data_IF_679802941312
#
_entry.id   IF_679802941312
#
_cell.length_a   1.000
_cell.length_b   1.000
_cell.length_c   1.000
_cell.angle_alpha   90.00
_cell.angle_beta   90.00
_cell.angle_gamma   90.00
#
_symmetry.space_group_name_H-M   'P 1'
#
loop_
_entity.id
_entity.type
_entity.pdbx_description
1 polymer ?
#
# COMPACT_ATOMS: atom_id res chain seq x y z
N UNK A 1 0.14 -3.08 19.80
CA UNK A 1 0.25 -2.48 18.80
C UNK A 1 1.35 -0.98 18.13
N UNK A 2 2.16 -1.12 16.68
CA UNK A 2 2.67 -0.27 16.21
C UNK A 2 2.19 0.18 15.91
N UNK A 3 3.01 1.04 15.11
CA UNK A 3 2.57 2.30 14.27
C UNK A 3 2.39 1.74 12.51
N UNK A 4 2.81 0.22 12.34
CA UNK A 4 2.33 0.21 10.95
C UNK A 4 0.99 -0.89 11.23
N UNK A 5 0.99 -1.81 12.19
CA UNK A 5 -0.17 -2.58 11.98
C UNK A 5 -1.50 -1.22 12.58
N UNK A 6 -1.54 -0.02 13.10
CA UNK A 6 -2.44 1.38 12.98
C UNK A 6 -2.37 1.26 11.73
N UNK A 7 -1.38 1.68 10.69
CA UNK A 7 -1.96 1.99 9.49
C UNK A 7 -2.68 0.61 8.80
N UNK A 8 -1.86 -0.56 8.71
CA UNK A 8 -2.94 -1.84 7.87
C UNK A 8 -4.39 -2.00 8.96
N UNK A 9 -4.73 -1.32 10.06
CA UNK A 9 -5.80 -1.39 10.47
C UNK A 9 -6.83 -0.25 9.97
N UNK A 10 -6.27 0.96 9.34
CA UNK A 10 -6.86 2.17 9.03
C UNK A 10 -7.30 1.13 7.40
N UNK A 11 -6.11 0.75 6.72
CA UNK A 11 -6.74 0.66 5.13
C UNK A 11 -7.79 -0.69 5.13
N UNK A 12 -7.33 -1.37 5.99
CA UNK A 12 -8.72 -2.24 6.52
C UNK A 12 -10.35 -2.07 6.46
N UNK A 13 -10.77 -0.51 7.49
CA UNK A 13 -11.77 0.08 7.85
C UNK A 13 -12.05 0.74 6.38
N UNK A 14 -11.29 1.35 5.59
CA UNK A 14 -11.19 2.19 4.09
C UNK A 14 -11.48 0.89 3.23
N UNK A 15 -10.97 -0.31 3.36
CA UNK A 15 -11.14 -1.17 1.89
C UNK A 15 -11.51 -2.48 3.11
N UNK A 16 -12.98 -2.76 3.73
CA UNK A 16 -13.61 -3.58 3.96
C UNK A 16 -13.10 -5.27 3.02
N UNK A 17 -12.74 -6.32 3.93
CA UNK A 17 -13.10 -7.54 2.87
C UNK A 17 -14.46 -7.69 2.60
N UNK A 18 -14.72 -8.42 1.05
CA UNK A 18 -16.33 -8.75 0.38
C UNK A 18 -16.32 -9.78 1.50
N UNK A 19 -17.92 -8.99 2.16
CA UNK A 19 -18.69 -9.86 2.96
C UNK A 19 -18.87 -9.61 4.71
N UNK A 20 -17.63 -8.87 4.63
CA UNK A 20 -17.26 -8.28 5.95
C UNK A 20 -18.34 -7.33 6.29
N UNK A 21 -19.42 -7.15 7.78
CA UNK A 21 -20.18 -6.44 8.24
C UNK A 21 -19.24 -5.13 8.69
N UNK A 22 -18.29 -4.62 8.35
CA UNK A 22 -17.47 -3.36 8.45
C UNK A 22 -18.15 -2.44 7.63
N UNK A 23 -18.55 -1.12 8.83
CA UNK A 23 -19.00 -0.26 8.33
C UNK A 23 -17.75 0.88 7.27
N UNK A 24 -17.74 0.75 6.09
CA UNK A 24 -16.84 1.41 5.14
C UNK A 24 -16.59 3.41 5.79
N UNK A 25 -15.42 3.21 6.18
CA UNK A 25 -14.89 4.81 6.24
C UNK A 25 -14.38 5.49 5.29
N UNK A 26 -14.16 6.76 5.29
CA UNK A 26 -13.47 7.42 4.79
C UNK A 26 -12.16 7.95 5.67
N UNK A 27 -10.77 7.37 4.84
CA UNK A 27 -9.61 7.41 5.35
C UNK A 27 -9.19 8.32 6.83
N UNK A 28 -10.09 9.30 6.72
CA UNK A 28 -9.61 10.55 7.78
C UNK A 28 -10.50 9.33 8.91
N UNK A 29 -11.75 9.17 9.09
CA UNK A 29 -12.85 9.12 9.70
C UNK A 29 -11.86 7.74 10.86
N UNK A 30 -11.41 6.44 9.55
CA UNK A 30 -10.94 5.37 9.92
C UNK A 30 -9.54 6.01 10.98
N UNK A 31 -8.45 6.43 10.79
CA UNK A 31 -7.52 6.56 10.91
C UNK A 31 -7.86 7.54 12.35
N UNK A 32 -8.91 8.72 12.93
CA UNK A 32 -9.02 8.88 13.96
C UNK A 32 -9.94 7.91 14.91
N UNK A 33 -10.60 6.97 14.24
CA UNK A 33 -11.17 6.16 15.34
C UNK A 33 -10.45 4.93 15.70
N UNK A 34 -9.28 4.58 14.79
CA UNK A 34 -8.19 3.73 15.17
C UNK A 34 -7.43 4.20 16.04
N UNK A 35 -6.74 5.56 15.93
CA UNK A 35 -5.53 6.81 16.66
C UNK A 35 -6.15 6.98 17.66
N UNK A 36 -7.41 7.29 18.43
CA UNK A 36 -7.63 7.16 19.60
C UNK A 36 -7.70 6.19 20.16
N UNK A 37 -8.08 5.13 20.11
CA UNK A 37 -7.81 3.73 20.43
C UNK A 37 -6.84 3.14 20.37
N UNK A 38 -5.35 3.35 20.21
CA UNK A 38 -3.87 3.46 20.04
C UNK A 38 -3.41 3.99 21.33
N UNK A 39 -2.56 3.15 22.08
CA UNK A 39 -1.41 4.18 22.96
C UNK A 39 -0.10 4.23 22.28
N UNK A 40 -0.06 4.64 21.48
CA UNK A 40 0.61 5.17 20.02
C UNK A 40 1.56 6.74 20.59
N UNK A 41 2.65 6.87 20.31
CA UNK A 41 2.77 8.96 20.81
C UNK A 41 2.63 8.99 19.86
N UNK A 42 2.90 10.23 19.63
CA UNK A 42 2.35 11.41 18.19
C UNK A 42 3.32 11.24 16.76
N UNK A 43 4.73 10.79 16.96
CA UNK A 43 5.24 10.74 15.90
C UNK A 43 4.87 9.07 15.76
N UNK A 44 4.34 8.23 16.03
CA UNK A 44 4.12 6.85 15.74
C UNK A 44 2.57 7.36 14.92
N UNK A 45 1.93 7.78 15.46
CA UNK A 45 0.72 8.04 14.66
C UNK A 45 0.91 9.02 13.49
N UNK A 46 1.84 9.90 13.55
CA UNK A 46 1.96 10.47 12.52
C UNK A 46 2.72 9.84 11.01
N UNK A 47 3.68 8.58 11.57
CA UNK A 47 4.02 7.70 10.75
C UNK A 47 3.12 6.76 10.10
N UNK A 48 2.65 6.03 10.85
CA UNK A 48 0.97 5.35 10.75
C UNK A 48 -0.37 6.18 9.46
N UNK A 49 -0.22 7.51 9.89
CA UNK A 49 -1.51 8.44 8.95
C UNK A 49 -0.04 8.49 7.67
N UNK A 50 0.94 8.65 7.50
CA UNK A 50 1.48 9.00 6.23
C UNK A 50 1.58 7.52 6.02
N UNK A 51 1.77 6.59 6.61
CA UNK A 51 1.43 5.08 5.89
C UNK A 51 0.62 4.70 5.30
N UNK A 52 -0.52 4.98 6.05
CA UNK A 52 -2.05 4.86 5.49
C UNK A 52 -2.50 5.37 4.44
N UNK A 53 -2.17 6.79 4.48
CA UNK A 53 -2.84 7.54 2.88
C UNK A 53 -1.87 7.44 2.55
N UNK A 54 -0.72 7.36 2.32
CA UNK A 54 -0.14 6.93 1.15
C UNK A 54 -0.14 5.50 0.25
N UNK A 55 -0.76 4.73 1.24
CA UNK A 55 -1.08 3.62 0.54
C UNK A 55 -1.99 3.49 -0.23
N UNK A 56 -3.39 4.36 0.69
CA UNK A 56 -4.52 4.56 0.03
C UNK A 56 -4.73 5.13 -1.24
N UNK A 57 -3.81 6.66 -1.29
CA UNK A 57 -3.84 7.35 -2.34
C UNK A 57 -2.92 6.47 -3.45
N UNK A 58 -1.55 5.85 -3.45
CA UNK A 58 -0.58 5.37 -4.15
C UNK A 58 -0.92 4.19 -4.66
N UNK A 59 -2.29 3.52 -4.51
CA UNK A 59 -2.48 2.27 -4.37
C UNK A 59 -2.40 1.55 -6.37
N UNK A 60 -2.69 2.50 -7.01
CA UNK A 60 -2.42 1.84 -8.37
C UNK A 60 -0.92 1.65 -8.87
N UNK A 61 -0.21 3.23 -8.02
CA UNK A 61 1.25 2.58 -8.34
C UNK A 61 1.69 1.35 -8.28
N UNK A 62 1.19 1.19 -6.32
CA UNK A 62 1.94 0.09 -5.60
C UNK A 62 1.32 -0.93 -6.31
N UNK A 63 -0.01 -1.09 -7.05
CA UNK A 63 -0.12 -1.99 -7.58
C UNK A 63 0.60 -3.16 -8.87
N UNK A 64 0.96 -1.54 -9.76
CA UNK A 64 1.84 -1.68 -10.85
C UNK A 64 3.47 -2.25 -10.36
N UNK A 65 3.75 -1.86 -9.30
CA UNK A 65 5.04 -2.15 -8.54
C UNK A 65 4.93 -3.52 -8.16
N UNK A 66 3.88 -4.14 -7.78
CA UNK A 66 3.70 -6.02 -6.83
C UNK A 66 2.89 -6.64 -8.12
N UNK A 67 2.38 -6.11 -8.80
CA UNK A 67 1.86 -7.34 -9.80
C UNK A 67 2.28 -8.15 -10.19
N UNK A 68 3.69 -7.29 -10.95
CA UNK A 68 4.77 -8.77 -11.72
C UNK A 68 5.27 -10.09 -10.80
N UNK A 69 5.25 -9.40 -9.97
CA UNK A 69 5.89 -10.39 -8.51
C UNK A 69 4.94 -11.13 -7.13
N UNK A 70 3.47 -11.55 -7.92
CA UNK A 70 2.49 -11.87 -7.64
C UNK A 70 1.75 -13.08 -8.22
N UNK A 71 2.16 -14.17 -8.16
CA UNK A 71 1.54 -14.71 -9.27
C UNK A 71 0.29 -15.85 -8.48
N UNK A 72 -0.21 -15.68 -7.37
CA UNK A 72 -0.73 -16.18 -6.64
C UNK A 72 -2.68 -15.86 -7.07
N UNK A 73 -3.02 -16.66 -7.95
CA UNK A 73 -4.50 -16.36 -7.90
C UNK A 73 -4.82 -16.36 -6.13
N UNK A 74 -6.00 -15.80 -5.88
CA UNK A 74 -6.74 -15.37 -4.69
C UNK A 74 -6.04 -14.79 -3.73
N UNK A 75 -5.01 -14.33 -3.43
CA UNK A 75 -4.00 -13.19 -2.57
C UNK A 75 -4.99 -13.14 -1.92
N UNK A 76 -5.48 -13.33 -0.01
CA UNK A 76 -6.16 -12.35 0.65
C UNK A 76 -5.74 -11.04 0.94
N UNK A 77 -7.11 -10.64 0.80
CA UNK A 77 -6.91 -9.14 0.45
C UNK A 77 -5.84 -8.72 2.10
N UNK A 78 -6.11 -8.93 3.29
CA UNK A 78 -5.05 -8.66 4.24
C UNK A 78 -3.64 -8.65 3.67
N UNK A 79 -3.58 -9.86 3.15
CA UNK A 79 -1.64 -9.69 2.76
C UNK A 79 -1.24 -8.79 1.34
N UNK A 80 -2.34 -8.54 0.69
CA UNK A 80 -2.57 -7.66 -0.42
C UNK A 80 -2.11 -6.14 0.14
N UNK A 81 -3.15 -5.67 1.18
CA UNK A 81 -2.94 -4.27 1.65
C UNK A 81 -1.59 -3.90 2.65
N UNK A 82 -0.65 -5.30 3.33
CA UNK A 82 0.51 -5.57 3.83
C UNK A 82 1.55 -5.43 3.01
N UNK A 83 1.52 -5.52 1.53
CA UNK A 83 2.06 -5.99 0.44
C UNK A 83 2.14 -4.06 0.43
N UNK A 84 1.30 -3.41 -0.26
CA UNK A 84 0.77 -2.10 -0.61
C UNK A 84 1.77 -1.33 0.42
N UNK A 85 1.31 -1.34 1.56
CA UNK A 85 1.94 -0.54 2.57
C UNK A 85 3.58 -0.97 2.91
N UNK A 86 3.78 -1.55 2.62
CA UNK A 86 5.74 -2.32 2.33
C UNK A 86 6.25 -1.73 1.53
N UNK A 87 5.04 -1.91 0.08
CA UNK A 87 5.57 -1.00 -1.54
C UNK A 87 5.56 0.31 -1.06
N UNK A 88 4.98 1.46 -0.43
CA UNK A 88 4.09 2.48 -0.22
C UNK A 88 5.49 3.12 0.94
N UNK A 89 6.06 2.09 1.88
CA UNK A 89 7.37 2.81 2.87
C UNK A 89 8.88 2.54 1.80
N UNK A 90 8.65 1.76 1.37
CA UNK A 90 9.84 1.18 0.21
C UNK A 90 10.27 2.04 -0.85
N UNK A 91 9.56 2.30 -1.09
CA UNK A 91 9.40 3.49 -2.64
C UNK A 91 9.38 5.08 -2.38
N UNK A 92 8.08 5.32 -1.50
CA UNK A 92 8.16 6.68 -1.16
C UNK A 92 8.70 7.20 0.02
N UNK A 93 9.28 6.78 1.21
CA UNK A 93 9.79 6.79 2.38
C UNK A 93 11.67 6.72 2.47
N UNK A 94 11.88 7.64 3.11
CA UNK A 94 13.19 7.14 3.44
C UNK A 94 13.96 6.39 4.44
N UNK A 95 13.17 5.03 4.60
CA UNK A 95 12.68 4.26 5.45
C UNK A 95 14.51 2.46 5.55
N UNK A 96 14.55 2.58 6.27
CA UNK A 96 15.50 1.34 6.19
C UNK A 96 15.29 -0.03 5.54
N UNK A 97 15.50 -0.35 4.79
CA UNK A 97 15.09 -1.59 3.75
C UNK A 97 14.99 -2.76 4.44
N UNK A 98 16.08 -3.06 5.44
CA UNK A 98 15.88 -4.46 5.88
C UNK A 98 14.97 -4.29 7.27
N UNK A 99 14.90 -3.39 8.23
CA UNK A 99 14.53 -3.59 9.13
C UNK A 99 12.23 -3.26 8.41
N UNK A 100 12.37 -2.63 7.53
CA UNK A 100 11.00 -2.68 6.60
C UNK A 100 10.64 -3.74 5.92
N UNK A 101 11.40 -4.51 5.50
CA UNK A 101 10.77 -6.12 5.11
C UNK A 101 10.61 -6.79 6.52
N UNK A 102 11.33 -6.84 7.54
CA UNK A 102 11.48 -7.54 8.30
C UNK A 102 10.66 -7.26 9.33
N UNK A 103 9.70 -5.96 9.61
CA UNK A 103 8.71 -5.62 10.26
C UNK A 103 7.52 -6.10 9.26
N UNK A 104 7.22 -5.86 7.77
CA UNK A 104 6.14 -5.86 7.50
C UNK A 104 6.19 -7.68 7.15
N UNK A 105 6.86 -8.52 7.07
CA UNK A 105 6.74 -10.18 7.08
C UNK A 105 6.68 -10.70 8.69
N UNK A 106 6.96 -9.96 9.98
CA UNK A 106 6.41 -10.25 10.81
C UNK A 106 4.37 -9.34 11.22
N UNK A 107 4.45 -8.68 10.80
CA UNK A 107 3.28 -8.08 10.40
C UNK A 107 2.19 -9.01 9.93
N UNK A 108 3.03 -9.82 8.63
CA UNK A 108 1.94 -10.98 7.65
C UNK A 108 1.93 -12.17 8.69
N UNK A 109 3.06 -12.14 9.49
CA UNK A 109 2.72 -13.55 10.28
C UNK A 109 1.44 -13.66 11.25
N UNK A 110 1.03 -12.17 11.72
CA UNK A 110 0.37 -12.21 12.60
C UNK A 110 -0.67 -11.88 12.21
N UNK A 111 -1.35 -11.71 10.91
CA UNK A 111 -2.61 -11.42 9.99
C UNK A 111 -2.94 -12.33 9.25
N UNK A 112 -2.23 -13.32 9.20
CA UNK A 112 -1.75 -14.60 8.01
C UNK A 112 -1.55 -15.88 8.78
N UNK A 113 -0.89 -17.02 7.79
CA UNK A 113 -0.41 -18.49 7.95
C UNK A 113 1.17 -17.95 7.48
N UNK A 114 2.14 -18.61 8.33
CA UNK A 114 3.52 -19.23 8.10
C UNK A 114 3.92 -19.12 6.35
N UNK A 115 2.89 -19.61 5.57
CA UNK A 115 3.23 -19.94 4.47
C UNK A 115 2.85 -18.17 3.46
N UNK A 116 2.01 -17.47 3.97
CA UNK A 116 1.51 -16.18 2.62
C UNK A 116 2.80 -14.97 3.21
N UNK A 117 3.11 -15.34 5.00
CA UNK A 117 4.21 -14.45 5.28
C UNK A 117 5.63 -14.91 4.67
N UNK A 118 6.09 -15.94 4.24
CA UNK A 118 6.85 -16.23 3.76
C UNK A 118 6.84 -15.83 2.20
N UNK A 119 5.43 -15.51 1.49
CA UNK A 119 5.09 -14.84 -0.03
C UNK A 119 5.42 -13.49 0.26
N UNK A 120 5.40 -12.54 1.13
CA UNK A 120 5.38 -11.57 1.23
C UNK A 120 6.61 -11.38 1.53
N UNK A 121 7.62 -11.79 2.47
CA UNK A 121 8.72 -11.64 2.04
C UNK A 121 9.76 -11.95 0.98
N UNK A 122 8.88 -13.02 -0.02
CA UNK A 122 9.66 -13.26 -1.55
C UNK A 122 8.99 -12.26 -2.55
N UNK A 123 7.97 -11.64 -2.47
CA UNK A 123 7.55 -10.09 -3.02
C UNK A 123 8.37 -9.50 -3.09
N UNK A 124 8.68 -8.79 -1.12
CA UNK A 124 9.58 -7.68 -0.82
C UNK A 124 10.76 -7.76 -1.67
N UNK A 125 11.45 -9.07 -1.24
CA UNK A 125 12.76 -9.34 -2.15
C UNK A 125 12.87 -9.09 -3.60
N UNK A 126 11.93 -9.77 -4.14
CA UNK A 126 12.27 -9.67 -5.67
C UNK A 126 11.83 -8.21 -6.13
N UNK A 127 10.69 -7.01 -5.50
CA UNK A 127 10.55 -5.83 -5.94
C UNK A 127 12.19 -4.97 -5.48
N UNK A 128 12.58 -5.09 -4.21
CA UNK A 128 14.07 -4.61 -4.24
C UNK A 128 15.31 -4.93 -5.09
N UNK A 129 15.02 -6.08 -5.46
CA UNK A 129 16.22 -6.43 -6.55
C UNK A 129 15.76 -5.59 -8.38
N UNK A 130 14.15 -5.47 -8.67
CA UNK A 130 14.09 -4.52 -9.48
C UNK A 130 14.47 -3.41 -9.47
N UNK A 131 14.86 -2.82 -8.00
CA UNK A 131 15.41 -1.36 -7.94
C UNK A 131 13.98 -0.62 -8.03
N UNK A 132 12.98 -0.69 -6.73
CA UNK A 132 11.69 -0.04 -7.12
C UNK A 132 11.59 0.90 -7.74
N UNK A 133 11.94 2.26 -8.37
CA UNK A 133 11.42 3.86 -8.62
C UNK A 133 9.97 4.35 -8.67
N UNK A 134 10.07 5.76 -8.59
CA UNK A 134 8.42 5.94 -9.01
C UNK A 134 7.93 5.58 -10.33
N UNK A 135 7.15 5.56 -11.09
CA UNK A 135 7.09 4.91 -12.07
C UNK A 135 7.19 6.01 -13.34
N UNK A 136 8.12 5.58 -14.55
CA UNK A 136 8.95 6.46 -15.14
C UNK A 136 8.14 6.39 -17.02
N UNK A 137 8.45 7.29 -17.46
CA UNK A 137 7.09 7.57 -18.51
C UNK A 137 7.58 6.34 -20.05
N UNK A 138 8.74 6.30 -20.04
CA UNK A 138 9.10 5.02 -20.83
C UNK A 138 8.62 3.59 -20.52
N UNK A 139 8.29 3.48 -18.83
CA UNK A 139 8.10 2.33 -18.54
C UNK A 139 6.62 1.84 -19.40
N UNK A 140 5.85 2.92 -20.54
CA UNK A 140 4.17 2.55 -20.33
C UNK A 140 4.21 2.97 -22.07
N UNK A 141 3.07 2.64 -22.56
CA UNK A 141 2.29 2.35 -24.11
C UNK A 141 2.31 3.85 -24.09
N UNK A 142 2.14 4.80 -23.21
CA UNK A 142 0.86 5.57 -23.70
C UNK A 142 0.96 6.24 -22.57
N UNK A 143 1.28 7.88 -22.50
CA UNK A 143 1.41 9.29 -22.13
C UNK A 143 -0.23 8.85 -20.43
N UNK A 144 -1.28 8.79 -21.26
CA UNK A 144 -2.16 8.12 -20.45
C UNK A 144 -2.03 7.18 -19.42
N UNK A 145 -1.69 6.27 -19.63
CA UNK A 145 -1.15 5.43 -18.81
C UNK A 145 -0.03 5.63 -17.79
N UNK A 146 0.96 6.14 -18.06
CA UNK A 146 1.57 6.83 -17.56
C UNK A 146 1.50 7.67 -16.39
N UNK A 147 0.88 8.52 -16.86
CA UNK A 147 0.10 9.56 -15.57
C UNK A 147 -0.81 9.28 -14.34
N UNK A 148 -1.72 7.98 -15.28
CA UNK A 148 -2.69 7.39 -14.61
C UNK A 148 -2.07 6.45 -13.44
N UNK A 149 -1.21 5.88 -13.78
CA UNK A 149 -0.19 4.93 -12.69
C UNK A 149 0.54 5.56 -11.57
N UNK A 150 1.40 6.92 -11.79
CA UNK A 150 1.90 7.88 -11.12
C UNK A 150 1.37 8.26 -10.67
N UNK A 151 0.39 8.98 -11.01
CA UNK A 151 -0.21 9.58 -10.21
C UNK A 151 -1.67 9.36 -8.90
N UNK A 152 -1.66 7.60 -9.42
CA UNK A 152 -2.57 6.91 -9.32
C UNK A 152 -4.04 7.36 -9.57
N UNK A 153 -4.14 7.65 -10.33
CA UNK A 153 -5.79 8.30 -11.39
C UNK A 153 -6.46 7.20 -11.87
N UNK A 154 -7.78 7.02 -12.01
CA UNK A 154 -8.21 6.67 -13.16
C UNK A 154 -7.78 6.94 -14.98
N UNK A 155 -7.74 6.49 -15.42
CA UNK A 155 -7.02 6.86 -17.12
C UNK A 155 -7.95 7.71 -17.66
N UNK A 156 -9.29 7.53 -17.16
CA UNK A 156 -10.74 8.30 -17.37
C UNK A 156 -10.16 9.83 -17.37
N UNK A 157 -9.95 9.71 -15.68
CA UNK A 157 -9.67 11.63 -15.70
C UNK A 157 -8.60 11.92 -15.58
N UNK A 158 -7.11 11.25 -15.90
CA UNK A 158 -6.30 11.67 -16.66
C UNK A 158 -6.26 12.27 -18.10
N UNK A 159 -7.31 11.35 -18.92
CA UNK A 159 -7.32 11.93 -20.17
C UNK A 159 -8.75 13.40 -20.41
N UNK A 160 -9.53 13.28 -19.37
CA UNK A 160 -10.56 14.47 -19.30
C UNK A 160 -9.06 15.68 -19.03
N UNK A 161 -8.37 16.01 -17.42
CA UNK A 161 -7.52 16.89 -17.97
C UNK A 161 -6.67 17.19 -18.86
N UNK A 162 -6.17 16.21 -19.37
CA UNK A 162 -5.38 16.86 -20.75
C UNK A 162 -5.78 17.43 -21.64
N UNK A 163 -7.17 16.68 -21.85
CA UNK A 163 -8.11 17.31 -23.24
C UNK A 163 -8.47 18.69 -22.68
N UNK A 164 -8.00 19.54 -21.62
CA UNK A 164 -7.95 20.73 -20.78
C UNK A 164 -6.81 21.78 -20.34
N UNK A 165 -5.94 20.78 -20.76
CA UNK A 165 -4.71 21.70 -20.15
C UNK A 165 -3.08 21.01 -21.17
N UNK A 166 -3.87 20.06 -21.82
CA UNK A 166 -2.53 20.21 -23.05
C UNK A 166 -2.72 20.89 -24.11
#
# INVERSE_FOLDING_TARGET
MNARELALAVVRDVFPAHGSHAVERTAQAAFDYRARRSTLDQRDRAFAAELAYGAIKMRRALDWHLDPFITHPGLPQVVREILRLAAYELVYTRADVHATVFEFVNLAKRFSHRGLANLVNAVLRSLLRATPEEPQRDSFPSDDEYLATRYSLPTWLVRQWRSVFD
#
